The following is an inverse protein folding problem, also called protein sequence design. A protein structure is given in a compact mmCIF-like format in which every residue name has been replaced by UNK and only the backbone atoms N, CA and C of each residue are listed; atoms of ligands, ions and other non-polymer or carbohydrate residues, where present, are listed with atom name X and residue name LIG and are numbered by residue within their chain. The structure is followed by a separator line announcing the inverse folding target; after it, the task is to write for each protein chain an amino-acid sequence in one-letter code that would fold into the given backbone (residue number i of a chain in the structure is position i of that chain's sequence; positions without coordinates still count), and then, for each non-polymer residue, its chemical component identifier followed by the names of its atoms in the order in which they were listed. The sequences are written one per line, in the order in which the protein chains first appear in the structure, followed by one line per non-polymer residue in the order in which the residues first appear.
data_IF_364314703258
#
_entry.id   IF_364314703258
#
_cell.length_a   1.000
_cell.length_b   1.000
_cell.length_c   1.000
_cell.angle_alpha   90.00
_cell.angle_beta   90.00
_cell.angle_gamma   90.00
#
_symmetry.space_group_name_H-M   'P 1'
#
loop_
_entity.id
_entity.type
_entity.pdbx_description
1 polymer ?
#
# COMPACT_ATOMS: atom_id res chain seq x y z
N UNK A 1 -2.78 -21.46 8.82
CA UNK A 1 -1.75 -19.95 8.45
C UNK A 1 -2.11 -18.71 8.36
N UNK A 2 -2.32 -17.81 9.08
CA UNK A 2 -3.31 -16.80 8.73
C UNK A 2 -1.98 -15.84 8.47
N UNK A 3 -1.22 -15.09 6.98
CA UNK A 3 -0.66 -14.54 7.23
C UNK A 3 -1.15 -12.61 7.44
N UNK A 4 -2.17 -12.38 8.55
CA UNK A 4 -1.97 -10.98 9.14
C UNK A 4 -0.76 -10.57 8.84
N UNK A 5 -0.66 -9.23 9.47
CA UNK A 5 -0.03 -8.39 10.16
C UNK A 5 0.94 -8.97 11.56
N UNK A 6 0.62 -10.25 11.71
CA UNK A 6 1.51 -10.83 13.41
C UNK A 6 2.13 -11.54 12.51
N UNK A 7 2.23 -12.30 11.37
CA UNK A 7 3.16 -12.99 11.41
C UNK A 7 4.62 -12.09 11.42
N UNK A 8 5.66 -12.34 12.15
CA UNK A 8 7.29 -12.04 11.99
C UNK A 8 7.62 -12.19 10.69
N UNK A 9 7.58 -12.14 9.54
CA UNK A 9 7.97 -12.86 8.48
C UNK A 9 9.36 -11.99 8.16
N UNK A 10 8.84 -10.97 8.26
CA UNK A 10 10.16 -9.18 7.91
C UNK A 10 9.54 -8.38 9.26
N UNK A 11 9.97 -7.89 10.35
CA UNK A 11 9.72 -6.38 10.34
C UNK A 11 10.40 -5.31 9.79
N UNK A 12 10.21 -5.05 9.07
CA UNK A 12 10.76 -3.49 8.00
C UNK A 12 9.22 -2.56 7.90
N UNK A 13 8.44 -2.73 8.72
CA UNK A 13 7.65 -1.46 8.63
C UNK A 13 8.13 -0.14 9.04
N UNK A 14 9.04 0.35 9.66
CA UNK A 14 9.55 1.25 10.46
C UNK A 14 10.52 1.73 9.46
N UNK A 15 11.05 0.91 8.93
CA UNK A 15 11.73 1.20 6.83
C UNK A 15 10.97 2.36 6.54
N UNK A 16 9.84 1.35 5.98
CA UNK A 16 8.91 2.18 4.67
C UNK A 16 7.94 3.08 5.40
N UNK A 17 8.18 2.92 6.62
CA UNK A 17 7.01 4.15 7.01
C UNK A 17 8.29 5.64 6.91
N UNK A 18 9.26 5.53 6.51
CA UNK A 18 10.32 6.75 6.54
C UNK A 18 10.56 7.00 5.24
N UNK A 19 10.31 6.21 4.08
CA UNK A 19 10.33 5.94 2.50
C UNK A 19 8.99 6.72 2.42
N UNK A 20 7.68 6.77 2.96
CA UNK A 20 6.56 6.73 2.87
C UNK A 20 6.52 8.43 3.05
N UNK A 21 6.92 8.76 4.56
CA UNK A 21 7.48 10.49 4.76
C UNK A 21 8.04 11.24 3.69
N UNK A 22 9.47 10.47 3.18
CA UNK A 22 9.94 11.34 2.11
C UNK A 22 9.11 11.67 0.71
N UNK A 23 8.53 10.26 0.69
CA UNK A 23 7.60 10.58 -0.79
C UNK A 23 6.11 11.57 -0.25
N UNK A 24 5.94 11.77 0.89
CA UNK A 24 5.03 12.64 1.03
C UNK A 24 5.70 13.70 1.16
N UNK A 25 7.07 13.81 1.31
CA UNK A 25 7.75 15.21 1.57
C UNK A 25 7.89 15.96 0.51
N UNK A 26 8.49 14.78 -0.58
CA UNK A 26 8.95 15.42 -2.22
C UNK A 26 7.07 16.15 -2.72
N UNK A 27 5.99 15.35 -2.61
CA UNK A 27 4.98 15.95 -3.16
C UNK A 27 4.58 15.41 -4.79
N UNK A 28 5.66 14.48 -5.21
CA UNK A 28 5.32 14.43 -6.84
C UNK A 28 3.60 13.48 -6.81
N UNK A 29 3.73 12.53 -5.88
CA UNK A 29 2.64 11.81 -6.13
C UNK A 29 0.99 12.64 -6.18
N UNK A 30 1.12 13.75 -6.12
CA UNK A 30 0.01 14.64 -6.07
C UNK A 30 -0.80 14.61 -7.16
N UNK A 31 0.61 14.66 -8.49
CA UNK A 31 0.53 14.86 -9.75
C UNK A 31 -0.11 13.70 -10.81
N UNK A 32 -0.53 12.86 -9.96
CA UNK A 32 -0.51 11.52 -10.57
C UNK A 32 -2.16 11.27 -9.92
N UNK A 33 -2.51 10.34 -10.68
CA UNK A 33 -4.10 9.59 -10.01
C UNK A 33 -3.40 8.74 -9.42
N UNK A 34 -2.79 7.91 -9.56
CA UNK A 34 -2.05 6.43 -8.90
C UNK A 34 -0.60 6.36 -8.20
N UNK A 35 -0.50 5.77 -7.52
CA UNK A 35 1.03 5.53 -7.27
C UNK A 35 1.03 4.00 -6.68
N UNK A 36 2.67 3.74 -7.37
CA UNK A 36 2.52 1.84 -7.37
C UNK A 36 3.69 1.66 -6.60
N UNK A 37 3.71 1.31 -5.25
CA UNK A 37 5.02 0.75 -4.96
C UNK A 37 5.29 -0.90 -5.41
N UNK A 38 6.27 -1.03 -6.04
CA UNK A 38 7.03 -2.15 -6.32
C UNK A 38 8.55 -2.65 -5.69
N UNK A 39 8.65 -3.82 -5.26
CA UNK A 39 9.76 -4.89 -4.84
C UNK A 39 10.66 -4.24 -6.03
N UNK A 40 12.00 -4.05 -5.27
CA UNK A 40 13.23 -4.62 -6.48
C UNK A 40 13.29 -5.52 -7.41
N UNK A 41 12.97 -6.48 -6.67
CA UNK A 41 12.99 -8.15 -7.36
C UNK A 41 11.91 -8.23 -8.35
N UNK A 42 10.66 -7.61 -8.39
CA UNK A 42 9.50 -7.83 -9.17
C UNK A 42 10.08 -7.29 -10.65
N UNK A 43 9.60 -8.49 -11.56
CA UNK A 43 9.10 -7.77 -12.95
C UNK A 43 7.78 -7.67 -13.32
N UNK A 44 8.17 -6.04 -13.52
CA UNK A 44 6.78 -5.31 -12.97
C UNK A 44 6.26 -4.49 -14.61
N UNK A 45 5.27 -5.05 -15.05
CA UNK A 45 4.39 -4.33 -16.83
C UNK A 45 3.61 -2.99 -16.33
N UNK A 46 4.39 -2.09 -16.09
CA UNK A 46 3.50 -0.55 -16.12
C UNK A 46 2.67 -0.61 -17.25
N UNK A 47 2.47 -1.00 -18.25
CA UNK A 47 1.68 -1.03 -19.37
C UNK A 47 0.39 -1.49 -19.33
N UNK A 48 0.49 -3.02 -18.89
CA UNK A 48 -0.34 -3.94 -18.57
C UNK A 48 -1.25 -3.22 -16.97
N UNK A 49 -0.68 -2.73 -16.41
CA UNK A 49 -1.48 -2.53 -15.24
C UNK A 49 -2.21 -0.98 -15.27
N UNK A 50 -2.10 -0.54 -16.16
CA UNK A 50 -2.45 0.78 -16.59
C UNK A 50 -4.11 0.17 -17.44
N UNK A 51 -3.80 -0.44 -18.51
CA UNK A 51 -5.23 -0.95 -18.76
C UNK A 51 -5.85 -1.87 -17.70
N UNK A 52 -5.41 -2.10 -16.71
CA UNK A 52 -6.28 -2.80 -15.99
C UNK A 52 -6.91 -1.51 -14.60
N UNK A 53 -5.85 -0.34 -15.09
CA UNK A 53 -6.83 0.41 -14.24
C UNK A 53 -8.02 1.44 -14.72
N UNK A 54 -7.25 1.55 -16.26
CA UNK A 54 -8.48 2.19 -17.19
C UNK A 54 -10.31 1.72 -16.98
N UNK A 55 -10.02 0.21 -16.77
CA UNK A 55 -10.97 -1.16 -16.75
C UNK A 55 -11.83 -0.45 -15.22
N UNK A 56 -10.84 -0.11 -14.03
CA UNK A 56 -11.98 -0.15 -13.24
C UNK A 56 -12.49 1.11 -12.92
N UNK A 57 -12.45 1.77 -13.78
CA UNK A 57 -13.17 3.45 -13.74
C UNK A 57 -13.84 3.86 -12.43
N UNK A 58 -12.25 3.92 -11.85
CA UNK A 58 -12.42 4.41 -10.56
C UNK A 58 -12.55 5.96 -10.18
N UNK A 59 -13.87 6.39 -9.45
CA UNK A 59 -13.61 7.74 -9.02
C UNK A 59 -12.36 8.27 -8.63
N UNK A 60 -11.98 9.78 -9.35
CA UNK A 60 -10.74 10.55 -8.78
C UNK A 60 -10.77 10.82 -7.38
N UNK A 61 -11.96 10.88 -6.77
CA UNK A 61 -12.09 11.48 -5.36
C UNK A 61 -11.93 10.00 -4.07
N UNK A 62 -11.69 9.28 -5.03
CA UNK A 62 -12.00 7.73 -3.60
C UNK A 62 -11.22 7.15 -3.01
N UNK A 63 -10.82 6.73 -2.14
CA UNK A 63 -9.73 6.50 -1.80
C UNK A 63 -9.93 4.68 -1.88
N UNK A 64 -9.18 4.43 -2.71
CA UNK A 64 -8.88 3.24 -3.49
C UNK A 64 -7.57 2.29 -3.54
N UNK A 65 -7.53 1.41 -2.87
CA UNK A 65 -6.71 0.15 -3.32
C UNK A 65 -6.71 -0.89 -3.65
N UNK A 66 -5.95 -1.00 -4.49
CA UNK A 66 -5.48 -2.67 -5.27
C UNK A 66 -5.80 -3.41 -5.03
N UNK A 67 -6.25 -4.89 -4.46
CA UNK A 67 -5.96 -6.04 -4.04
C UNK A 67 -5.45 -7.03 -4.66
N UNK A 68 -4.70 -7.72 -4.23
CA UNK A 68 -4.27 -9.09 -5.22
C UNK A 68 -3.79 -10.41 -4.93
N UNK A 69 -4.94 -9.92 -3.39
CA UNK A 69 -4.77 -11.22 -2.84
C UNK A 69 -6.56 -11.68 -2.33
N UNK A 70 -7.00 -13.16 -2.36
CA UNK A 70 -7.80 -13.50 -1.81
C UNK A 70 -8.36 -13.77 -0.20
N UNK A 71 -9.53 -13.63 -0.22
CA UNK A 71 -9.93 -13.37 1.02
C UNK A 71 -9.38 -15.28 1.57
N UNK A 72 -10.05 -15.83 0.72
CA UNK A 72 -9.71 -17.70 0.95
C UNK A 72 -8.36 -17.87 1.67
N UNK A 73 -7.33 -16.49 1.43
CA UNK A 73 -5.85 -16.90 1.91
C UNK A 73 -5.49 -16.26 3.85
N UNK A 74 -6.89 -15.84 3.98
CA UNK A 74 -6.88 -14.80 5.35
C UNK A 74 -6.00 -14.24 5.14
N UNK A 75 -5.57 -13.36 3.92
CA UNK A 75 -4.89 -12.14 3.17
C UNK A 75 -5.71 -11.09 2.42
N UNK A 76 -6.58 -10.82 3.07
CA UNK A 76 -7.56 -9.59 2.89
C UNK A 76 -6.53 -8.33 2.18
N UNK A 77 -6.31 -7.96 1.02
CA UNK A 77 -5.85 -6.21 0.91
C UNK A 77 -4.30 -6.59 0.18
N UNK A 78 -2.81 -6.24 0.49
CA UNK A 78 -1.70 -6.17 -0.39
C UNK A 78 -1.23 -7.98 0.49
N UNK A 79 -0.46 -8.50 -0.73
CA UNK A 79 0.59 -9.39 -0.38
C UNK A 79 1.48 -9.68 -1.32
N UNK A 80 2.67 -9.37 -1.24
CA UNK A 80 4.15 -9.32 -1.49
C UNK A 80 4.27 -8.24 -2.63
N UNK A 81 4.66 -8.34 -3.58
CA UNK A 81 5.79 -7.54 -3.86
C UNK A 81 4.94 -6.07 -5.15
N UNK A 82 3.38 -5.47 -4.80
CA UNK A 82 3.07 -4.46 -5.54
C UNK A 82 1.62 -4.24 -4.78
N UNK A 83 1.94 -3.08 -4.48
CA UNK A 83 0.63 -1.96 -3.71
C UNK A 83 0.56 -0.78 -4.84
N UNK A 84 -0.76 -0.83 -5.15
CA UNK A 84 -1.17 0.36 -5.97
C UNK A 84 -2.04 0.82 -5.09
N UNK A 85 -2.39 2.35 -5.09
CA UNK A 85 -3.28 2.80 -4.15
C UNK A 85 -3.39 4.04 -5.21
N UNK A 86 -4.82 4.80 -4.96
CA UNK A 86 -5.36 6.12 -5.50
C UNK A 86 -4.65 7.08 -4.28
N UNK A 87 -4.40 8.52 -5.04
CA UNK A 87 -3.58 9.63 -4.42
C UNK A 87 -4.33 9.90 -3.49
N UNK A 88 -6.18 9.41 -3.36
CA UNK A 88 -6.65 9.63 -1.90
C UNK A 88 -6.69 8.59 -0.87
N UNK A 89 -6.34 7.19 -1.52
CA UNK A 89 -5.72 6.40 -0.64
C UNK A 89 -4.34 6.61 0.17
N UNK A 90 -3.13 7.00 -0.64
CA UNK A 90 -2.37 7.55 -0.37
C UNK A 90 -2.13 8.69 0.79
N UNK A 91 -3.19 9.86 0.39
CA UNK A 91 -3.23 10.98 1.44
C UNK A 91 -3.94 10.63 2.78
N UNK A 92 -4.89 9.63 2.70
CA UNK A 92 -5.51 8.80 3.69
C UNK A 92 -4.81 8.17 4.92
N UNK A 93 -3.77 7.22 3.98
CA UNK A 93 -2.86 7.01 4.34
C UNK A 93 -1.67 7.43 5.39
N UNK A 94 -1.06 8.94 4.83
CA UNK A 94 -0.17 9.93 5.51
C UNK A 94 -1.15 10.76 6.68
N UNK A 95 -2.11 10.86 6.28
CA UNK A 95 -3.11 11.39 7.53
C UNK A 95 -2.89 10.80 8.87
N UNK A 96 -3.41 9.19 8.53
CA UNK A 96 -3.91 7.88 9.43
C UNK A 96 -2.20 7.16 10.14
N UNK A 97 -1.36 7.74 9.47
CA UNK A 97 0.28 7.30 9.62
C UNK A 97 0.97 7.10 10.66
N UNK A 98 0.49 8.30 11.77
CA UNK A 98 0.76 8.71 13.36
C UNK A 98 0.32 7.95 13.97
N UNK A 99 -1.45 8.18 13.83
CA UNK A 99 -2.12 6.89 14.43
C UNK A 99 -1.99 5.65 14.45
N UNK A 100 -1.65 4.79 13.20
CA UNK A 100 -0.96 3.93 12.86
C UNK A 100 -0.11 3.18 13.63
N UNK A 101 0.81 4.00 13.88
CA UNK A 101 2.20 3.89 14.45
C UNK A 101 1.70 3.43 15.80
N UNK A 102 1.06 4.43 16.86
CA UNK A 102 0.84 4.28 17.83
C UNK A 102 -0.48 3.07 18.01
N UNK A 103 -1.46 2.82 17.26
CA UNK A 103 -2.34 1.59 17.40
C UNK A 103 -1.54 0.15 16.85
N UNK A 104 -1.55 0.42 16.13
CA UNK A 104 -1.24 -0.95 15.20
C UNK A 104 -0.35 -1.25 15.47
N UNK A 105 1.34 -0.02 15.29
CA UNK A 105 2.60 -0.76 16.21
C UNK A 105 3.32 -1.40 14.89
N UNK A 106 4.66 -1.24 14.98
CA UNK A 106 5.74 -1.25 13.38
C UNK A 106 6.52 -2.48 13.24
N UNK A 107 6.07 -3.76 14.36
CA UNK A 107 6.84 -5.12 14.04
C UNK A 107 6.02 -5.85 13.38
N UNK A 108 5.67 -5.16 12.77
CA UNK A 108 4.66 -6.19 11.01
C UNK A 108 5.62 -5.70 10.24
N UNK A 109 5.13 -6.76 8.63
CA UNK A 109 5.46 -6.16 7.35
C UNK A 109 4.84 -5.24 6.98
N UNK A 110 5.33 -4.25 6.10
CA UNK A 110 5.31 -3.28 5.66
C UNK A 110 3.95 -2.75 4.98
N UNK A 111 3.66 -4.48 4.02
CA UNK A 111 2.50 -4.23 2.90
C UNK A 111 0.66 -4.51 4.37
N UNK A 112 1.23 -5.31 5.01
CA UNK A 112 0.11 -5.44 5.99
C UNK A 112 -0.16 -3.98 7.21
N UNK A 113 1.00 -3.49 7.12
CA UNK A 113 0.79 -2.38 8.63
C UNK A 113 0.19 -1.32 7.52
N UNK A 114 0.63 -1.06 6.06
CA UNK A 114 -0.14 0.02 5.31
C UNK A 114 -1.60 -0.15 5.12
N UNK A 115 -1.77 -1.66 4.61
CA UNK A 115 -3.28 -2.19 4.45
C UNK A 115 -4.51 -1.44 5.69
N UNK A 116 -3.81 -1.97 6.78
CA UNK A 116 -4.14 -1.65 8.21
C UNK A 116 -4.34 -0.85 8.48
N UNK A 117 -3.50 0.87 8.01
CA UNK A 117 -3.75 2.08 8.22
C UNK A 117 -4.44 2.68 7.12
N UNK A 118 -4.89 2.61 5.73
CA UNK A 118 -5.63 2.84 4.80
C UNK A 118 -7.29 2.68 5.75
#
# INVERSE_FOLDING_TARGET
VAWSAYSKTLANTAGFVKVWDQVKSAGDYVRYSWTVKVDADCVFFPARLRTHLQSLRAPADKPIYVTNSLPKFGLEGFLGPVEILSRAALEAYFDNTKACQQYIGMNSGEDGFMKDCL
#
